data_IF_522552132054
#
_entry.id   IF_522552132054
#
_cell.length_a   1.000
_cell.length_b   1.000
_cell.length_c   1.000
_cell.angle_alpha   90.00
_cell.angle_beta   90.00
_cell.angle_gamma   90.00
#
_symmetry.space_group_name_H-M   'P 1'
#
loop_
_entity.id
_entity.type
_entity.pdbx_description
1 polymer ?
#
# COMPACT_ATOMS: atom_id res chain seq x y z
N UNK A 1 -2.08 41.39 5.80
CA UNK A 1 -0.71 41.11 5.11
C UNK A 1 0.01 40.66 5.25
N UNK A 2 0.62 40.78 6.37
CA UNK A 2 1.60 39.88 7.30
C UNK A 2 1.71 38.02 7.64
N UNK A 3 -0.04 37.74 7.79
CA UNK A 3 -0.16 36.80 7.66
C UNK A 3 -0.33 35.33 6.71
N UNK A 4 -0.86 36.10 5.49
CA UNK A 4 -0.85 35.79 4.23
C UNK A 4 0.37 35.41 3.66
N UNK A 5 1.44 36.20 3.57
CA UNK A 5 2.85 35.99 3.62
C UNK A 5 3.48 35.22 3.98
N UNK A 6 3.00 34.76 5.44
CA UNK A 6 3.72 33.74 6.23
C UNK A 6 3.49 32.57 5.90
N UNK A 7 2.01 32.44 5.50
CA UNK A 7 1.44 31.42 4.83
C UNK A 7 1.98 30.85 3.21
N UNK A 8 2.28 31.72 2.51
CA UNK A 8 2.57 31.51 1.37
C UNK A 8 4.22 30.93 1.56
N UNK A 9 5.09 31.54 2.41
CA UNK A 9 6.27 31.54 2.43
C UNK A 9 6.31 29.89 3.26
N UNK A 10 5.58 29.61 4.03
CA UNK A 10 5.53 28.25 5.09
C UNK A 10 5.14 27.29 3.75
N UNK A 11 4.46 27.66 2.57
CA UNK A 11 4.10 26.16 1.62
C UNK A 11 5.22 26.37 0.66
N UNK A 12 5.76 27.46 0.46
CA UNK A 12 6.81 27.67 -0.48
C UNK A 12 8.07 26.80 -0.23
N UNK A 13 8.58 26.84 1.87
CA UNK A 13 9.17 26.08 1.83
C UNK A 13 8.75 24.41 2.10
N UNK A 14 7.87 24.19 2.74
CA UNK A 14 7.64 22.91 2.61
C UNK A 14 7.21 22.37 0.99
N UNK A 15 7.03 23.10 -0.29
CA UNK A 15 7.42 22.63 -1.82
C UNK A 15 8.66 22.53 -2.03
N UNK A 16 9.15 23.11 -1.71
CA UNK A 16 10.74 23.07 -1.73
C UNK A 16 11.65 21.45 -1.40
N UNK A 17 11.30 20.98 -0.47
CA UNK A 17 11.50 20.25 1.08
C UNK A 17 10.94 19.11 0.17
N UNK A 18 9.70 18.88 -0.47
CA UNK A 18 8.80 17.64 -1.24
C UNK A 18 9.70 17.49 -2.50
N UNK A 19 10.40 18.75 -3.35
CA UNK A 19 11.05 18.63 -4.32
C UNK A 19 11.99 17.58 -4.18
N UNK A 20 12.96 17.90 -3.26
CA UNK A 20 14.17 17.65 -2.37
C UNK A 20 13.96 16.10 -2.31
N UNK A 21 13.40 15.84 -1.80
CA UNK A 21 12.90 14.44 -1.06
C UNK A 21 11.94 13.75 -2.48
N UNK A 22 11.30 14.02 -3.16
CA UNK A 22 11.15 13.55 -4.67
C UNK A 22 12.38 13.25 -5.45
N UNK A 23 12.90 13.83 -5.58
CA UNK A 23 14.50 13.84 -6.23
C UNK A 23 15.45 12.63 -5.53
N UNK A 24 15.20 12.75 -4.44
CA UNK A 24 16.10 11.45 -3.59
C UNK A 24 15.38 10.31 -3.45
N UNK A 25 13.97 10.16 -4.25
CA UNK A 25 13.49 8.70 -4.18
C UNK A 25 12.32 8.44 -2.64
N UNK A 26 12.56 9.21 -2.13
CA UNK A 26 12.10 9.08 -0.36
C UNK A 26 10.47 8.71 -0.88
N UNK A 27 9.51 9.63 -1.88
CA UNK A 27 8.17 9.07 -1.86
C UNK A 27 7.86 7.80 -2.71
N UNK A 28 7.91 6.04 -1.99
CA UNK A 28 7.66 5.13 -2.82
C UNK A 28 6.21 4.28 -3.07
N UNK A 29 4.95 5.87 -2.68
CA UNK A 29 3.70 5.20 -3.15
C UNK A 29 3.09 4.79 -1.32
N UNK A 30 2.23 4.19 -1.80
CA UNK A 30 1.50 3.39 -0.71
C UNK A 30 2.10 1.87 -0.46
N UNK A 31 2.57 1.47 0.70
CA UNK A 31 3.08 0.21 0.53
C UNK A 31 2.51 -1.07 0.11
N UNK A 32 2.53 -2.11 0.02
CA UNK A 32 1.43 -3.41 -0.08
C UNK A 32 0.98 -3.65 1.01
N UNK A 33 -0.77 -3.73 0.88
CA UNK A 33 -1.10 -3.88 2.25
C UNK A 33 -1.11 -5.29 2.82
N UNK A 34 -1.43 -6.24 1.58
CA UNK A 34 -1.29 -7.97 1.99
C UNK A 34 -0.05 -8.74 1.57
N UNK A 35 1.03 -8.47 2.55
CA UNK A 35 2.10 -9.08 1.86
C UNK A 35 3.24 -9.59 2.92
N UNK A 36 3.91 -10.44 2.45
CA UNK A 36 4.82 -10.99 4.07
C UNK A 36 5.41 -10.43 4.95
N UNK A 37 5.76 -8.54 4.33
CA UNK A 37 6.25 -8.03 5.37
C UNK A 37 5.75 -6.94 5.66
N UNK A 38 4.22 -7.14 5.75
CA UNK A 38 3.51 -5.76 6.24
C UNK A 38 3.39 -5.61 7.95
N UNK A 39 3.47 -4.47 7.89
CA UNK A 39 3.66 -4.21 9.43
C UNK A 39 2.36 -4.73 10.12
N UNK A 40 1.13 -4.64 9.45
CA UNK A 40 0.15 -5.30 10.38
C UNK A 40 0.38 -6.78 10.68
N UNK A 41 -0.09 -7.17 11.54
CA UNK A 41 0.13 -8.75 11.65
C UNK A 41 -1.13 -9.37 11.19
N UNK A 42 -2.61 -8.93 11.39
CA UNK A 42 -3.66 -9.30 11.05
C UNK A 42 -3.63 -9.69 9.52
N UNK A 43 -3.17 -8.01 8.81
CA UNK A 43 -3.01 -8.68 7.10
C UNK A 43 -1.73 -9.36 6.60
N UNK A 44 -0.90 -9.36 7.46
CA UNK A 44 -0.19 -10.55 7.43
C UNK A 44 -0.46 -11.89 7.60
N UNK A 45 -1.03 -12.34 8.12
CA UNK A 45 -1.87 -13.53 8.53
C UNK A 45 -2.93 -13.65 7.00
N UNK A 46 -4.04 -12.60 6.83
CA UNK A 46 -4.44 -12.78 5.78
C UNK A 46 -3.96 -12.90 4.21
N UNK A 47 -2.77 -12.38 4.22
CA UNK A 47 -1.80 -12.84 3.26
C UNK A 47 -1.16 -14.34 2.60
N UNK A 48 -0.95 -14.53 4.22
CA UNK A 48 -0.08 -16.17 4.18
C UNK A 48 -1.36 -16.60 3.77
N UNK A 49 -2.86 -16.98 4.53
CA UNK A 49 -3.61 -17.75 4.29
C UNK A 49 -4.21 -17.82 2.37
N UNK A 50 -4.56 -16.64 1.93
CA UNK A 50 -4.73 -16.27 0.84
C UNK A 50 -3.50 -17.53 -0.02
N UNK A 51 -2.16 -17.35 -0.20
CA UNK A 51 -1.23 -18.02 -0.69
C UNK A 51 -1.68 -19.05 -0.28
N UNK A 52 -2.08 -19.82 0.62
CA UNK A 52 -2.31 -21.35 1.10
C UNK A 52 -3.73 -21.61 0.59
N UNK A 53 -4.69 -20.91 0.73
CA UNK A 53 -5.57 -21.42 -0.09
C UNK A 53 -5.42 -21.52 -2.11
N UNK A 54 -4.77 -20.59 -2.46
CA UNK A 54 -4.16 -20.21 -3.64
C UNK A 54 -3.20 -22.39 -4.32
N UNK A 55 -1.93 -22.49 -3.08
CA UNK A 55 -1.77 -23.63 -3.38
C UNK A 55 -2.07 -24.73 -3.36
N UNK A 56 -3.29 -24.61 -2.63
CA UNK A 56 -4.72 -25.76 -2.37
C UNK A 56 -5.39 -26.01 -3.88
N UNK A 57 -5.15 -24.57 -4.83
CA UNK A 57 -6.10 -24.82 -5.90
C UNK A 57 -7.63 -24.18 -5.56
N UNK A 58 -7.70 -23.45 -4.47
CA UNK A 58 -8.80 -22.93 -4.59
C UNK A 58 -9.58 -21.81 -5.22
N UNK A 59 -10.44 -21.69 -5.66
CA UNK A 59 -10.72 -20.99 -6.75
C UNK A 59 -10.51 -19.13 -5.89
N UNK A 60 -10.24 -18.29 -6.94
CA UNK A 60 -10.21 -16.67 -6.86
C UNK A 60 -11.47 -15.98 -6.34
N UNK A 61 -12.08 -16.87 -6.65
CA UNK A 61 -13.46 -16.12 -6.06
C UNK A 61 -14.36 -16.10 -5.14
N UNK A 62 -13.62 -17.80 -4.73
CA UNK A 62 -14.04 -17.82 -3.29
C UNK A 62 -12.82 -17.44 -2.09
N UNK A 63 -11.61 -17.51 -2.34
CA UNK A 63 -10.92 -16.76 -1.48
C UNK A 63 -11.03 -15.40 -1.32
N UNK A 64 -11.37 -14.79 -2.75
CA UNK A 64 -11.69 -13.23 -2.50
C UNK A 64 -12.91 -12.92 -0.81
N UNK A 65 -13.94 -13.96 -1.43
CA UNK A 65 -14.96 -14.39 -0.57
C UNK A 65 -15.03 -14.08 0.98
N UNK A 66 -14.06 -15.46 1.00
CA UNK A 66 -13.82 -15.86 2.17
C UNK A 66 -12.98 -14.58 3.45
N UNK A 67 -11.90 -13.85 2.49
CA UNK A 67 -11.22 -12.97 3.19
C UNK A 67 -11.58 -11.42 3.38
N UNK A 68 -13.00 -11.26 2.49
CA UNK A 68 -13.68 -9.53 2.34
C UNK A 68 -12.65 -8.86 1.82
N UNK A 69 -11.95 -9.91 0.31
CA UNK A 69 -11.06 -8.58 -0.29
C UNK A 69 -11.30 -9.24 -1.90
N UNK A 70 -11.06 -7.81 -2.39
CA UNK A 70 -11.20 -7.75 -4.03
C UNK A 70 -10.80 -8.88 -4.20
N UNK A 71 -11.05 -9.66 -5.74
CA UNK A 71 -10.63 -10.63 -6.47
C UNK A 71 -9.48 -10.03 -6.88
N UNK A 72 -9.10 -8.40 -7.50
CA UNK A 72 -7.83 -8.02 -7.90
C UNK A 72 -6.88 -7.81 -7.14
N UNK A 73 -7.25 -8.38 -5.50
CA UNK A 73 -5.98 -8.48 -4.60
C UNK A 73 -5.42 -9.42 -4.62
N UNK A 74 -6.38 -10.80 -4.98
CA UNK A 74 -6.02 -12.32 -4.88
C UNK A 74 -5.43 -12.47 -6.14
N UNK A 75 -5.70 -11.49 -7.54
CA UNK A 75 -4.63 -12.00 -8.36
C UNK A 75 -3.51 -11.49 -8.43
N UNK A 76 -3.22 -10.21 -8.24
CA UNK A 76 -2.37 -9.55 -7.98
C UNK A 76 -0.87 -10.00 -6.80
N UNK A 77 -2.04 -10.81 -5.20
CA UNK A 77 -1.24 -12.10 -4.57
C UNK A 77 -0.43 -12.86 -5.60
N UNK A 78 -1.56 -13.48 -6.30
CA UNK A 78 -1.27 -14.71 -7.35
C UNK A 78 -0.08 -14.63 -8.12
N UNK A 79 0.00 -13.05 -8.71
CA UNK A 79 0.95 -12.81 -9.83
C UNK A 79 2.40 -12.46 -9.57
N UNK A 80 2.31 -11.89 -7.68
CA UNK A 80 3.57 -12.24 -7.05
C UNK A 80 4.24 -13.33 -6.37
N UNK A 81 3.83 -14.25 -6.88
CA UNK A 81 4.02 -15.41 -6.22
C UNK A 81 5.28 -15.83 -7.17
#
# INVERSE_FOLDING_TARGET
MIAEQERTESKRRQAQGIKIAKANGVYKGRPKLYSADTKDPQRRLVYKSIVEDLNQGIAISKTAKNYNITRQTVYRIKNDL
#
